data_IF_422411353176
#
_entry.id   IF_422411353176
#
_cell.length_a   1.000
_cell.length_b   1.000
_cell.length_c   1.000
_cell.angle_alpha   90.00
_cell.angle_beta   90.00
_cell.angle_gamma   90.00
#
_symmetry.space_group_name_H-M   'P 1'
#
loop_
_entity.id
_entity.type
_entity.pdbx_description
1 polymer ?
#
# COMPACT_ATOMS: atom_id res chain seq x y z
N UNK A 1 6.58 28.41 22.21
CA UNK A 1 5.72 28.45 21.69
C UNK A 1 5.60 27.39 20.46
N UNK A 2 4.91 26.19 20.49
CA UNK A 2 5.24 25.02 19.47
C UNK A 2 4.54 26.04 18.35
N UNK A 3 4.68 26.22 17.25
CA UNK A 3 4.19 26.58 15.86
C UNK A 3 3.14 25.24 15.66
N UNK A 4 2.17 25.66 15.61
CA UNK A 4 0.86 24.42 14.96
C UNK A 4 1.26 24.21 13.89
N UNK A 5 2.23 22.80 13.89
CA UNK A 5 2.57 21.85 12.66
C UNK A 5 1.20 21.94 11.82
N UNK A 6 1.50 22.84 10.75
CA UNK A 6 0.08 22.17 9.96
C UNK A 6 0.94 21.01 8.83
N UNK A 7 0.43 19.38 9.28
CA UNK A 7 0.30 19.07 9.35
C UNK A 7 -0.95 18.32 8.09
N UNK A 8 -0.08 17.72 6.76
CA UNK A 8 -0.89 17.48 5.75
C UNK A 8 -2.32 16.25 6.39
N UNK A 9 -3.23 16.64 5.77
CA UNK A 9 -4.88 15.40 6.00
C UNK A 9 -5.22 15.31 4.68
N UNK A 10 -4.97 13.43 4.85
CA UNK A 10 -5.73 12.88 3.61
C UNK A 10 -7.31 13.51 3.43
N UNK A 11 -7.93 14.15 2.37
CA UNK A 11 -9.33 14.29 2.23
C UNK A 11 -10.15 13.23 1.94
N UNK A 12 -9.59 12.55 1.05
CA UNK A 12 -9.78 11.49 -0.06
C UNK A 12 -8.71 10.29 -0.56
N UNK A 13 -9.20 8.98 -1.01
CA UNK A 13 -8.20 8.32 -1.94
C UNK A 13 -9.33 6.68 -2.01
N UNK A 14 -8.26 6.26 -3.07
CA UNK A 14 -8.78 4.98 -3.31
C UNK A 14 -7.72 3.92 -3.83
N UNK A 15 -8.40 2.65 -3.74
CA UNK A 15 -7.24 1.46 -3.93
C UNK A 15 -5.85 1.38 -3.28
N UNK A 16 -5.52 0.51 -2.81
CA UNK A 16 -4.44 0.05 -2.19
C UNK A 16 -2.99 0.40 -3.04
N UNK A 17 -1.53 1.02 -2.51
CA UNK A 17 -0.51 1.64 -3.28
C UNK A 17 0.16 0.21 -3.65
N UNK A 18 0.73 -0.03 -4.61
CA UNK A 18 1.38 -0.83 -5.54
C UNK A 18 2.43 -1.22 -4.29
N UNK A 19 3.03 -2.57 -4.17
CA UNK A 19 4.16 -3.03 -3.16
C UNK A 19 5.19 -2.72 -3.41
N UNK A 20 6.13 -2.28 -2.37
CA UNK A 20 7.62 -1.99 -2.68
C UNK A 20 8.28 -3.01 -3.69
N UNK A 21 8.90 -2.37 -4.64
CA UNK A 21 9.68 -3.23 -5.51
C UNK A 21 9.10 -4.38 -6.54
N UNK A 22 7.49 -3.49 -6.71
CA UNK A 22 7.03 -4.74 -7.82
C UNK A 22 6.94 -4.70 -9.01
N UNK A 23 8.33 -4.13 -9.64
CA UNK A 23 8.36 -4.14 -10.74
C UNK A 23 7.77 -2.97 -11.63
N UNK A 24 7.25 -2.01 -10.73
CA UNK A 24 6.77 -0.66 -11.70
C UNK A 24 5.36 -1.20 -11.87
N UNK A 25 4.74 0.12 -13.23
CA UNK A 25 3.57 -0.57 -13.36
C UNK A 25 3.31 -1.98 -14.05
N UNK A 26 4.55 -2.31 -14.89
CA UNK A 26 4.38 -3.56 -15.58
C UNK A 26 4.16 -4.65 -14.41
N UNK A 27 5.26 -4.74 -13.84
CA UNK A 27 4.96 -5.97 -12.76
C UNK A 27 3.49 -6.17 -11.68
N UNK A 28 3.26 -4.64 -11.37
CA UNK A 28 2.61 -4.60 -10.68
C UNK A 28 0.81 -4.36 -11.37
N UNK A 29 0.69 -4.62 -12.78
CA UNK A 29 -0.67 -5.33 -13.83
C UNK A 29 -0.52 -6.89 -13.89
N UNK A 30 0.79 -7.19 -13.73
CA UNK A 30 0.81 -9.01 -14.01
C UNK A 30 0.47 -9.46 -12.50
N UNK A 31 1.03 -8.59 -11.71
CA UNK A 31 0.73 -9.39 -10.20
C UNK A 31 -0.63 -9.39 -9.74
N UNK A 32 -1.45 -8.57 -9.76
CA UNK A 32 -3.26 -8.65 -9.84
C UNK A 32 -3.73 -9.58 -10.86
N UNK A 33 -3.39 -9.49 -12.37
CA UNK A 33 -3.63 -10.45 -12.85
C UNK A 33 -3.82 -11.85 -12.59
N UNK A 34 -2.31 -12.61 -12.15
CA UNK A 34 -2.20 -13.20 -11.37
C UNK A 34 -2.69 -13.42 -10.37
N UNK A 35 -3.15 -12.89 -9.40
CA UNK A 35 -3.93 -12.80 -8.11
C UNK A 35 -4.82 -13.24 -8.31
N UNK A 36 -5.57 -12.87 -9.42
CA UNK A 36 -6.73 -13.30 -9.82
C UNK A 36 -7.64 -14.81 -10.07
N UNK A 37 -6.21 -15.40 -10.50
CA UNK A 37 -6.14 -16.96 -10.87
C UNK A 37 -5.36 -17.59 -9.76
N UNK A 38 -6.37 -18.57 -8.25
CA UNK A 38 -5.43 -19.57 -7.89
C UNK A 38 -5.10 -20.40 -8.10
N UNK A 39 -5.04 -20.92 -9.27
CA UNK A 39 -4.58 -22.37 -9.36
C UNK A 39 -3.33 -21.20 -10.84
N UNK A 40 -2.82 -20.65 -10.71
CA UNK A 40 -1.91 -20.17 -11.95
C UNK A 40 -0.10 -20.43 -10.92
N UNK A 41 0.55 -20.96 -12.15
CA UNK A 41 1.66 -21.54 -11.71
C UNK A 41 2.45 -20.29 -10.75
N UNK A 42 2.40 -18.63 -10.35
CA UNK A 42 3.18 -18.13 -10.18
C UNK A 42 2.09 -17.54 -8.82
N UNK A 43 1.10 -17.87 -8.55
CA UNK A 43 0.40 -17.18 -7.86
C UNK A 43 0.85 -17.45 -6.40
N UNK A 44 1.36 -18.88 -5.89
CA UNK A 44 1.87 -19.18 -4.57
C UNK A 44 3.00 -18.34 -4.40
N UNK A 45 3.60 -17.76 -4.99
CA UNK A 45 5.40 -17.41 -5.34
C UNK A 45 4.85 -15.36 -5.08
N UNK A 46 3.84 -15.42 -5.42
CA UNK A 46 3.11 -14.09 -5.67
C UNK A 46 2.43 -13.80 -3.98
N UNK A 47 1.70 -14.50 -3.43
CA UNK A 47 1.22 -14.69 -2.18
C UNK A 47 2.42 -15.08 -0.93
N UNK A 48 3.14 -15.53 -1.20
CA UNK A 48 5.00 -15.74 -0.63
C UNK A 48 5.75 -14.46 -0.51
N UNK A 49 5.52 -13.65 -1.81
CA UNK A 49 6.55 -12.81 -1.99
C UNK A 49 5.63 -11.31 -0.92
N UNK A 50 4.45 -11.46 -0.75
CA UNK A 50 3.77 -10.51 -0.25
C UNK A 50 3.65 -10.28 1.01
N UNK A 51 4.22 -11.60 1.42
CA UNK A 51 3.95 -11.83 3.50
C UNK A 51 2.43 -12.35 3.65
N UNK A 52 1.72 -12.33 2.16
CA UNK A 52 0.22 -12.44 3.05
C UNK A 52 -0.98 -11.97 2.22
N UNK A 53 -2.00 -11.97 2.64
CA UNK A 53 -3.42 -11.20 1.94
C UNK A 53 -3.10 -10.07 1.22
N UNK A 54 -3.16 -9.67 -0.20
CA UNK A 54 -2.83 -8.04 -0.89
C UNK A 54 -4.40 -8.27 -1.18
N UNK A 55 -5.03 -7.05 -0.30
CA UNK A 55 -6.48 -6.56 -1.74
C UNK A 55 -5.92 -5.05 -2.10
N UNK A 56 -5.90 -5.11 -3.28
CA UNK A 56 -5.61 -4.20 -4.35
C UNK A 56 -7.21 -2.54 -4.16
N UNK A 57 -7.93 -3.19 -3.60
CA UNK A 57 -9.23 -2.11 -3.20
C UNK A 57 -9.01 -1.62 -1.77
N UNK A 58 -7.95 -1.98 -0.84
CA UNK A 58 -7.97 -1.39 0.32
C UNK A 58 -7.80 -0.05 0.37
N UNK A 59 -8.61 0.84 0.96
CA UNK A 59 -8.26 2.11 1.24
C UNK A 59 -8.88 2.46 2.69
N UNK A 60 -8.29 3.00 4.01
CA UNK A 60 -8.63 3.94 4.91
C UNK A 60 -8.15 5.11 5.09
N UNK A 61 -8.68 6.29 4.71
CA UNK A 61 -8.50 7.41 5.34
C UNK A 61 -7.88 7.73 6.46
N UNK A 62 -8.46 6.96 7.42
CA UNK A 62 -8.33 7.30 8.88
C UNK A 62 -7.16 7.01 9.78
N UNK A 63 -7.02 5.40 8.99
CA UNK A 63 -5.57 4.67 8.98
C UNK A 63 -4.14 5.85 8.59
N UNK A 64 -4.56 6.49 7.22
CA UNK A 64 -3.47 7.48 6.44
C UNK A 64 -3.14 8.50 7.41
N UNK A 65 -4.23 9.03 8.10
CA UNK A 65 -4.57 10.31 8.91
C UNK A 65 -4.23 10.24 10.28
N UNK A 66 -3.77 8.73 10.55
CA UNK A 66 -2.93 8.77 11.78
C UNK A 66 -1.77 8.03 11.79
N UNK A 67 -1.23 7.69 10.14
CA UNK A 67 0.12 7.68 10.38
C UNK A 67 0.66 8.84 9.95
N UNK A 68 -0.02 10.01 9.19
CA UNK A 68 0.88 11.27 8.84
C UNK A 68 0.28 12.33 9.93
N UNK A 69 0.20 11.76 11.47
CA UNK A 69 0.24 12.71 12.41
C UNK A 69 1.82 12.03 12.73
N UNK A 70 2.51 10.92 12.42
CA UNK A 70 3.43 10.75 13.26
C UNK A 70 4.56 11.28 13.07
N UNK A 71 5.92 11.14 13.49
CA UNK A 71 6.79 11.99 13.56
C UNK A 71 7.86 11.87 12.04
N UNK A 72 7.41 10.78 11.14
CA UNK A 72 7.94 9.98 10.14
C UNK A 72 7.29 10.04 8.59
N UNK A 73 6.17 10.55 9.26
CA UNK A 73 3.88 11.27 8.27
C UNK A 73 4.56 10.21 8.07
N UNK A 74 4.36 9.07 8.44
CA UNK A 74 3.73 7.24 8.21
C UNK A 74 5.19 6.83 6.86
N UNK A 75 6.29 7.44 6.82
CA UNK A 75 7.56 6.24 6.40
C UNK A 75 8.40 5.61 7.41
N UNK A 76 7.85 4.40 7.15
CA UNK A 76 8.14 3.27 8.39
C UNK A 76 9.69 2.79 7.60
N UNK A 77 10.29 3.81 7.45
CA UNK A 77 11.84 3.55 6.72
C UNK A 77 12.92 4.29 7.66
N UNK A 78 12.81 5.21 8.83
CA UNK A 78 13.30 6.17 9.29
C UNK A 78 13.79 5.79 10.84
#
# INVERSE_FOLDING_TARGET
>A
PDEQLQIPICIDGKRNCPPEDCGGVWGYSDMLEVLKQPDHEEYESYIEWLGGKFDPEYFDKDEINKKLKKKDFGCIWL
#
